data_IF_831773174583
#
_entry.id   IF_831773174583
#
_cell.length_a   1.000
_cell.length_b   1.000
_cell.length_c   1.000
_cell.angle_alpha   90.00
_cell.angle_beta   90.00
_cell.angle_gamma   90.00
#
_symmetry.space_group_name_H-M   'P 1'
#
loop_
_entity.id
_entity.type
_entity.pdbx_description
1 polymer ?
#
# COMPACT_ATOMS: atom_id res chain seq x y z
N UNK A 1 3.21 -16.90 14.99
CA UNK A 1 2.41 -15.96 14.79
C UNK A 1 3.35 -15.01 13.91
N UNK A 2 2.97 -14.27 12.70
CA UNK A 2 3.59 -13.32 11.88
C UNK A 2 3.32 -12.56 12.33
N UNK A 3 4.71 -11.45 12.70
CA UNK A 3 4.27 -9.86 12.94
C UNK A 3 4.66 -9.20 11.66
N UNK A 4 4.02 -8.01 11.29
CA UNK A 4 4.11 -7.60 10.47
C UNK A 4 4.77 -5.92 10.65
N UNK A 5 6.04 -5.56 9.91
CA UNK A 5 6.51 -4.22 11.17
C UNK A 5 6.38 -2.88 9.98
N UNK A 6 6.38 -1.94 9.96
CA UNK A 6 6.44 -0.78 8.95
C UNK A 6 7.92 -0.19 8.84
N UNK A 7 7.68 0.57 7.72
CA UNK A 7 8.62 1.17 6.94
C UNK A 7 7.78 2.25 6.13
N UNK A 8 8.72 3.58 6.57
CA UNK A 8 7.89 4.61 5.84
C UNK A 8 8.97 5.27 4.92
N UNK A 9 8.95 6.48 4.03
CA UNK A 9 10.03 7.26 3.58
C UNK A 9 10.99 7.88 4.87
N UNK A 10 11.12 8.24 5.51
CA UNK A 10 11.70 8.43 7.13
C UNK A 10 12.22 7.61 7.38
N UNK A 11 11.74 6.13 7.37
CA UNK A 11 12.80 5.40 7.94
C UNK A 11 14.24 5.12 7.35
N UNK A 12 15.06 5.20 8.13
CA UNK A 12 16.64 5.57 7.70
C UNK A 12 17.05 4.48 6.51
N UNK A 13 17.74 4.28 5.86
CA UNK A 13 17.91 2.90 5.33
C UNK A 13 18.46 1.71 5.63
N UNK A 14 19.54 1.61 6.99
CA UNK A 14 20.01 1.42 7.95
C UNK A 14 19.34 0.84 8.03
N UNK A 15 18.09 1.06 8.77
CA UNK A 15 17.10 0.39 9.87
C UNK A 15 15.95 -0.11 8.92
N UNK A 16 15.88 0.02 7.72
CA UNK A 16 14.86 -0.76 6.71
C UNK A 16 15.18 -2.22 6.52
N UNK A 17 16.43 -2.42 6.53
CA UNK A 17 16.62 -3.20 6.06
C UNK A 17 16.90 -4.14 7.17
N UNK A 18 17.02 -4.02 8.28
CA UNK A 18 16.85 -4.16 9.99
C UNK A 18 15.14 -4.62 9.81
N UNK A 19 14.09 -3.96 10.06
CA UNK A 19 13.03 -4.09 10.05
C UNK A 19 12.49 -5.16 8.50
N UNK A 20 13.35 -4.92 8.03
CA UNK A 20 12.46 -6.40 6.89
C UNK A 20 13.22 -7.72 7.05
N UNK A 21 14.36 -7.82 7.55
CA UNK A 21 14.72 -9.11 8.03
C UNK A 21 13.92 -9.65 9.19
N UNK A 22 12.98 -8.64 9.89
CA UNK A 22 11.86 -8.91 11.23
C UNK A 22 10.51 -9.19 10.74
N UNK A 23 10.38 -8.82 9.79
CA UNK A 23 9.09 -8.93 9.34
C UNK A 23 8.72 -10.02 9.41
N UNK A 24 7.59 -10.58 9.51
CA UNK A 24 6.80 -12.17 9.03
C UNK A 24 5.44 -11.82 8.02
N UNK A 25 5.02 -12.18 7.34
CA UNK A 25 3.87 -12.18 6.55
C UNK A 25 4.03 -11.24 5.35
N UNK A 26 4.00 -10.22 5.52
CA UNK A 26 4.36 -9.02 5.14
C UNK A 26 5.07 -7.79 5.18
N UNK A 27 5.74 -6.77 4.46
CA UNK A 27 6.43 -5.76 4.94
C UNK A 27 5.37 -4.14 4.50
N UNK A 28 4.97 -3.35 5.54
CA UNK A 28 3.86 -2.42 5.41
C UNK A 28 5.06 -1.42 4.90
N UNK A 29 4.54 -1.05 3.68
CA UNK A 29 5.02 0.42 3.91
C UNK A 29 4.05 1.47 3.46
N UNK A 30 4.54 2.67 4.40
CA UNK A 30 3.07 3.98 4.60
C UNK A 30 3.59 4.77 3.51
N UNK A 31 2.82 5.13 2.80
CA UNK A 31 2.51 6.32 1.99
C UNK A 31 2.20 7.37 2.83
N UNK A 32 2.83 7.89 3.65
CA UNK A 32 2.38 9.23 4.00
C UNK A 32 2.06 10.05 2.83
N UNK A 33 3.38 10.83 2.39
CA UNK A 33 3.76 11.67 1.80
C UNK A 33 2.83 11.26 -0.45
N UNK A 34 2.82 10.29 -0.46
CA UNK A 34 2.66 9.52 -1.92
C UNK A 34 1.73 10.49 -2.78
N UNK A 35 0.13 10.18 -2.07
CA UNK A 35 -0.85 10.29 -2.97
C UNK A 35 -1.18 11.49 -2.59
N UNK A 36 -1.63 12.43 -3.25
CA UNK A 36 -2.86 13.60 -3.16
C UNK A 36 -3.44 13.57 -3.82
N UNK A 37 -4.84 14.19 -3.31
CA UNK A 37 -6.31 13.89 -4.25
C UNK A 37 -6.41 14.38 -5.63
N UNK A 38 -5.44 14.90 -6.41
CA UNK A 38 -5.34 14.58 -7.62
C UNK A 38 -4.09 14.30 -8.26
N UNK A 39 -3.24 13.41 -7.87
CA UNK A 39 -2.51 12.68 -8.35
C UNK A 39 -2.19 11.25 -8.51
N UNK A 40 -2.28 10.78 -9.31
CA UNK A 40 -2.64 9.22 -9.32
C UNK A 40 -1.06 8.55 -9.56
N UNK A 41 -0.16 9.33 -9.25
CA UNK A 41 1.77 9.05 -9.46
C UNK A 41 1.73 9.10 -8.01
N UNK A 42 2.78 7.63 -8.05
CA UNK A 42 3.30 7.74 -6.36
C UNK A 42 4.51 8.23 -6.30
N UNK A 43 4.79 8.98 -5.37
CA UNK A 43 6.08 10.16 -4.79
C UNK A 43 6.96 9.32 -5.38
N UNK A 44 8.09 9.68 -5.51
CA UNK A 44 9.65 9.20 -5.67
C UNK A 44 9.96 8.78 -4.63
N UNK A 45 9.58 9.46 -3.56
CA UNK A 45 9.88 9.24 -1.77
C UNK A 45 9.51 7.49 -1.62
N UNK A 46 8.31 7.50 -2.06
CA UNK A 46 7.77 6.00 -1.15
C UNK A 46 8.44 5.03 -2.69
N UNK A 47 8.16 5.50 -3.92
CA UNK A 47 8.98 4.57 -4.70
C UNK A 47 10.86 3.99 -4.64
N UNK A 48 11.31 4.88 -4.02
CA UNK A 48 12.52 4.66 -3.40
C UNK A 48 12.57 3.66 -2.54
N UNK A 49 11.80 3.72 -1.46
CA UNK A 49 11.51 2.90 -0.15
C UNK A 49 11.23 1.59 -1.05
N UNK A 50 10.12 1.38 -1.62
CA UNK A 50 9.79 0.31 -1.67
C UNK A 50 10.72 -0.82 -2.78
N UNK A 51 11.51 -0.24 -3.75
CA UNK A 51 12.77 -0.56 -4.49
C UNK A 51 13.81 -0.74 -3.55
N UNK A 52 13.64 0.13 -2.47
CA UNK A 52 14.97 -0.50 -1.51
C UNK A 52 14.72 -1.79 -0.61
N UNK A 53 13.35 -1.55 -0.13
CA UNK A 53 12.95 -2.54 0.77
C UNK A 53 12.62 -3.92 0.08
N UNK A 54 12.18 -3.82 -1.23
CA UNK A 54 11.84 -5.12 -2.12
C UNK A 54 13.71 -6.28 -2.41
N UNK A 55 14.62 -5.59 -2.39
CA UNK A 55 15.94 -5.78 -2.60
C UNK A 55 16.43 -6.52 -1.25
N UNK A 56 16.06 -6.41 0.12
CA UNK A 56 16.69 -6.64 0.89
C UNK A 56 15.52 -7.43 1.79
N UNK A 57 14.49 -7.43 1.36
CA UNK A 57 13.08 -8.09 2.13
C UNK A 57 12.83 -9.77 1.63
N UNK A 58 12.68 -10.72 2.76
CA UNK A 58 12.53 -11.80 2.90
C UNK A 58 11.09 -12.08 2.44
N UNK A 59 9.83 -10.85 2.55
CA UNK A 59 8.85 -10.91 2.55
C UNK A 59 8.21 -10.03 1.71
N UNK A 60 7.01 -10.76 1.19
CA UNK A 60 6.45 -9.59 -0.06
C UNK A 60 6.34 -8.01 0.95
N UNK A 61 5.83 -7.22 -0.09
CA UNK A 61 5.91 -5.57 0.19
C UNK A 61 4.49 -5.05 -0.12
N UNK A 62 4.09 -4.65 0.83
CA UNK A 62 2.29 -4.36 0.65
C UNK A 62 2.69 -2.52 0.75
N UNK A 63 1.88 -1.79 0.19
CA UNK A 63 1.96 -0.17 0.25
C UNK A 63 0.74 0.17 0.70
N UNK A 64 0.62 0.60 1.45
CA UNK A 64 -0.76 0.94 2.44
C UNK A 64 -0.83 2.54 2.86
N UNK A 65 -1.95 3.51 3.19
CA UNK A 65 -2.16 4.73 3.94
C UNK A 65 -2.66 5.39 2.42
N UNK A 66 -3.96 6.07 2.71
CA UNK A 66 -4.11 7.05 1.79
C UNK A 66 -4.20 6.58 0.53
N UNK A 67 -4.65 5.32 0.31
CA UNK A 67 -4.94 4.87 -1.11
C UNK A 67 -6.20 4.43 -1.45
N UNK A 68 -6.93 5.03 -2.12
CA UNK A 68 -8.34 5.35 -2.44
C UNK A 68 -9.16 4.94 -3.57
N UNK A 69 -8.37 5.36 -4.78
CA UNK A 69 -8.53 5.01 -6.14
C UNK A 69 -7.94 3.95 -6.77
N UNK A 70 -8.72 3.27 -7.72
CA UNK A 70 -7.93 2.42 -8.53
C UNK A 70 -6.72 2.89 -9.18
N UNK A 71 -6.98 4.30 -9.61
CA UNK A 71 -5.61 4.92 -10.04
C UNK A 71 -4.76 4.83 -9.19
N UNK A 72 -4.71 4.91 -7.88
CA UNK A 72 -3.58 5.15 -6.84
C UNK A 72 -3.05 3.71 -6.85
N UNK A 73 -4.27 2.30 -6.77
CA UNK A 73 -3.58 1.05 -6.92
C UNK A 73 -2.22 0.96 -8.34
N UNK A 74 -3.47 1.33 -9.36
CA UNK A 74 -2.42 0.78 -10.55
C UNK A 74 -0.78 1.70 -10.44
N UNK A 75 -0.78 2.58 -9.63
CA UNK A 75 0.49 3.63 -9.34
C UNK A 75 1.86 2.65 -8.58
N UNK A 76 0.85 2.33 -7.78
CA UNK A 76 1.79 1.36 -6.80
C UNK A 76 1.94 -0.31 -7.14
N UNK A 77 1.14 -0.34 -8.43
CA UNK A 77 1.30 -1.51 -8.91
C UNK A 77 2.49 -1.69 -9.76
N UNK A 78 2.74 -0.59 -10.52
CA UNK A 78 3.80 -0.04 -11.66
C UNK A 78 5.16 0.45 -10.42
N UNK A 79 5.16 0.80 -9.78
CA UNK A 79 6.31 0.69 -8.96
C UNK A 79 7.01 -0.72 -7.80
N UNK A 80 6.18 -1.52 -8.47
CA UNK A 80 6.62 -3.14 -8.32
C UNK A 80 6.38 -3.67 -6.73
N UNK A 81 5.41 -3.08 -6.43
CA UNK A 81 4.95 -3.57 -5.03
C UNK A 81 4.12 -4.26 -4.98
N UNK A 82 4.38 -5.76 -4.25
CA UNK A 82 3.85 -7.47 -4.50
C UNK A 82 2.32 -6.94 -3.67
N UNK A 83 1.70 -5.68 -3.06
CA UNK A 83 -0.03 -5.80 -2.55
C UNK A 83 0.16 -4.29 -2.02
N UNK A 84 -1.20 -4.11 -2.26
CA UNK A 84 -1.75 -2.77 -1.98
C UNK A 84 -2.84 -3.27 -0.72
N UNK A 85 -2.27 -2.10 0.49
CA UNK A 85 -3.34 -1.95 1.33
C UNK A 85 -4.40 -0.89 1.40
N UNK A 86 -5.90 -1.26 1.67
CA UNK A 86 -6.42 0.03 1.57
C UNK A 86 -7.47 -0.08 2.50
N UNK A 87 -7.84 1.00 3.02
CA UNK A 87 -9.12 0.86 4.27
C UNK A 87 -10.14 1.60 4.87
N UNK A 88 -9.45 2.66 4.60
CA UNK A 88 -10.87 3.83 4.92
C UNK A 88 -11.56 4.46 3.75
N UNK A 89 -10.88 4.14 2.71
CA UNK A 89 -11.88 3.73 0.86
C UNK A 89 -13.00 2.87 1.18
N UNK A 90 -12.78 1.80 1.82
CA UNK A 90 -13.42 0.59 1.49
C UNK A 90 -14.56 1.24 2.79
N UNK A 91 -14.35 1.16 4.01
CA UNK A 91 -15.55 1.83 5.02
C UNK A 91 -16.08 2.89 4.60
N UNK A 92 -15.44 4.06 3.93
CA UNK A 92 -16.56 4.97 3.43
C UNK A 92 -17.25 4.61 2.47
N UNK A 93 -17.22 3.59 1.33
CA UNK A 93 -17.83 3.18 0.34
C UNK A 93 -18.86 2.47 1.27
N UNK A 94 -19.08 2.10 2.33
CA UNK A 94 -20.24 1.49 2.91
C UNK A 94 -21.55 2.48 3.08
N UNK A 95 -21.03 3.66 2.96
CA UNK A 95 -22.08 4.91 3.10
C UNK A 95 -22.50 4.85 4.41
N UNK A 96 -23.49 6.26 4.98
CA UNK A 96 -24.00 6.22 5.72
C UNK A 96 -24.28 5.14 6.57
N UNK A 97 -24.03 5.17 8.18
CA UNK A 97 -24.68 3.88 8.53
C UNK A 97 -24.26 2.24 8.32
N UNK A 98 -23.03 2.43 7.33
CA UNK A 98 -21.95 1.75 6.88
C UNK A 98 -22.54 0.10 6.75
N UNK A 99 -24.20 0.58 6.01
CA UNK A 99 -24.78 -0.86 5.31
C UNK A 99 -24.70 -0.98 3.84
N UNK A 100 -24.15 -0.12 2.96
CA UNK A 100 -23.85 -0.46 1.67
C UNK A 100 -22.69 -1.28 0.81
N UNK A 101 -23.39 -2.70 1.75
CA UNK A 101 -22.00 -3.82 1.42
C UNK A 101 -22.21 -3.71 -0.45
N UNK A 102 -22.74 -3.53 -1.05
CA UNK A 102 -22.60 -4.09 -2.64
C UNK A 102 -21.40 -2.31 -3.24
N UNK A 103 -21.97 -1.46 -2.50
CA UNK A 103 -20.88 -0.15 -3.08
C UNK A 103 -19.71 -0.74 -2.62
N UNK A 104 -19.20 -1.10 -1.55
CA UNK A 104 -18.23 -1.78 -1.05
C UNK A 104 -17.66 -2.76 -1.89
N UNK A 105 -18.21 -3.96 -2.08
CA UNK A 105 -18.19 -4.78 -2.60
C UNK A 105 -17.16 -4.50 -4.31
N UNK A 106 -18.41 -3.63 -4.72
CA UNK A 106 -17.88 -2.78 -6.03
C UNK A 106 -16.67 -2.35 -5.92
N UNK A 107 -16.23 -1.35 -4.94
CA UNK A 107 -15.05 -0.42 -5.15
C UNK A 107 -14.01 -2.22 -4.84
N UNK A 108 -13.97 -2.85 -4.13
CA UNK A 108 -12.92 -3.97 -4.08
C UNK A 108 -12.70 -4.37 -5.36
N UNK A 109 -13.88 -4.80 -6.34
CA UNK A 109 -13.40 -5.48 -6.98
C UNK A 109 -12.69 -4.33 -8.44
N UNK A 110 -12.99 -3.53 -7.91
CA UNK A 110 -12.26 -2.34 -9.36
C UNK A 110 -10.86 -2.05 -8.93
N UNK A 111 -10.33 -2.36 -7.09
CA UNK A 111 -9.31 -2.10 -6.88
C UNK A 111 -8.50 -3.33 -7.03
N UNK A 112 -8.72 -4.30 -7.05
CA UNK A 112 -8.61 -5.46 -7.76
C UNK A 112 -8.22 -6.05 -8.62
N UNK A 113 -8.61 -5.25 -9.91
CA UNK A 113 -9.00 -5.04 -11.43
C UNK A 113 -7.27 -4.33 -11.73
N UNK A 114 -7.18 -3.19 -10.73
CA UNK A 114 -6.30 -2.34 -10.90
C UNK A 114 -4.94 -2.80 -10.54
N UNK A 115 -4.91 -4.15 -9.79
CA UNK A 115 -3.89 -4.59 -9.30
C UNK A 115 -3.44 -5.63 -10.84
N UNK A 116 -3.69 -6.02 -11.37
CA UNK A 116 -3.42 -6.53 -12.82
C UNK A 116 -1.77 -5.82 -13.38
N UNK A 117 -1.28 -6.55 -14.27
CA UNK A 117 -0.31 -6.25 -14.51
C UNK A 117 -0.01 -6.40 -16.24
#
# INVERSE_FOLDING_TARGET
>A
MAVVYLVAPTTPPERRALVAARSGGFLYCVSLIGLTGARSALAPEVRDVVADVRSVSPVPVAVGFGISTPEHVAAITKADADGVVVASALVDALGPGGRDVAGAAALARDLREATAR
#
